data_IF_834732201269
#
_entry.id   IF_834732201269
#
_cell.length_a   1.000
_cell.length_b   1.000
_cell.length_c   1.000
_cell.angle_alpha   90.00
_cell.angle_beta   90.00
_cell.angle_gamma   90.00
#
_symmetry.space_group_name_H-M   'P 1'
#
loop_
_entity.id
_entity.type
_entity.pdbx_description
1 polymer ?
#
# COMPACT_ATOMS: atom_id res chain seq x y z
N UNK A 1 35.42 -0.04 28.92
CA UNK A 1 35.79 -0.04 27.43
C UNK A 1 34.99 -0.68 26.52
N UNK A 2 33.78 -1.91 27.41
CA UNK A 2 33.29 -2.65 26.82
C UNK A 2 31.41 -2.04 25.87
N UNK A 3 31.13 -0.84 25.98
CA UNK A 3 30.10 -1.05 25.89
C UNK A 3 29.76 -0.08 24.17
N UNK A 4 30.09 0.04 23.13
CA UNK A 4 30.46 0.78 21.82
C UNK A 4 30.30 -0.96 20.89
N UNK A 5 31.38 -2.20 21.37
CA UNK A 5 31.29 -3.00 20.69
C UNK A 5 29.98 -4.03 20.88
N UNK A 6 29.51 -3.78 22.04
CA UNK A 6 27.78 -4.39 21.87
C UNK A 6 26.87 -3.83 21.52
N UNK A 7 26.80 -2.49 21.24
CA UNK A 7 25.77 -1.35 20.47
C UNK A 7 25.63 -2.10 19.01
N UNK A 8 27.57 -1.65 18.43
CA UNK A 8 27.71 -2.04 16.96
C UNK A 8 27.09 -3.23 16.56
N UNK A 9 27.07 -4.37 17.40
CA UNK A 9 26.90 -6.02 17.26
C UNK A 9 25.46 -6.12 17.35
N UNK A 10 24.94 -5.49 17.99
CA UNK A 10 23.02 -5.75 18.32
C UNK A 10 22.78 -4.39 16.78
N UNK A 11 23.45 -3.70 16.77
CA UNK A 11 22.73 -3.20 15.33
C UNK A 11 23.05 -3.71 14.18
N UNK A 12 24.68 -4.05 14.21
CA UNK A 12 24.08 -5.46 13.12
C UNK A 12 23.34 -6.42 12.92
N UNK A 13 23.34 -6.80 14.62
CA UNK A 13 22.31 -8.09 14.24
C UNK A 13 20.94 -7.59 13.92
N UNK A 14 20.53 -6.36 14.41
CA UNK A 14 19.12 -5.91 14.00
C UNK A 14 18.98 -5.49 12.27
N UNK A 15 20.02 -5.03 11.94
CA UNK A 15 20.05 -5.05 10.49
C UNK A 15 20.18 -6.34 9.99
N UNK A 16 21.00 -7.23 9.92
CA UNK A 16 20.99 -8.31 9.33
C UNK A 16 20.15 -9.59 9.67
N UNK A 17 19.26 -9.13 10.98
CA UNK A 17 18.01 -9.84 11.02
C UNK A 17 16.69 -8.74 10.74
N UNK A 18 16.55 -7.85 9.77
CA UNK A 18 15.75 -7.43 8.65
C UNK A 18 15.14 -6.56 9.77
N UNK A 19 15.64 -6.12 11.34
CA UNK A 19 14.35 -5.01 12.08
C UNK A 19 14.34 -3.78 11.63
N UNK A 20 16.06 -3.37 11.32
CA UNK A 20 15.78 -2.05 10.73
C UNK A 20 14.76 -1.71 9.61
N UNK A 21 14.66 -2.57 8.59
CA UNK A 21 13.41 -2.88 7.59
C UNK A 21 12.24 -2.50 8.28
N UNK A 22 11.72 -3.30 9.35
CA UNK A 22 10.86 -3.57 9.73
C UNK A 22 9.96 -2.22 10.55
N UNK A 23 11.60 -1.30 10.82
CA UNK A 23 11.08 -0.23 11.57
C UNK A 23 10.83 0.59 10.63
N UNK A 24 11.41 0.60 9.48
CA UNK A 24 11.17 1.77 8.20
C UNK A 24 9.44 1.24 7.69
N UNK A 25 9.15 -0.11 7.98
CA UNK A 25 8.36 -0.26 7.75
C UNK A 25 6.55 -0.02 8.64
N UNK A 26 7.35 0.02 9.91
CA UNK A 26 6.21 0.67 11.31
C UNK A 26 6.39 2.50 11.05
N UNK A 27 7.14 2.87 10.82
CA UNK A 27 7.60 4.49 10.31
C UNK A 27 6.34 5.02 9.26
N UNK A 28 6.53 4.11 7.89
CA UNK A 28 5.72 4.45 6.78
C UNK A 28 4.05 3.66 6.58
N UNK A 29 4.18 2.68 8.43
CA UNK A 29 2.26 2.63 8.79
C UNK A 29 1.76 3.27 9.02
N UNK A 30 2.58 4.50 10.13
CA UNK A 30 1.77 5.49 10.37
C UNK A 30 1.20 6.42 9.28
N UNK A 31 2.00 7.02 8.54
CA UNK A 31 1.47 7.83 6.92
C UNK A 31 0.60 7.17 6.56
N UNK A 32 0.45 6.50 6.15
CA UNK A 32 -0.49 5.37 5.44
C UNK A 32 -1.72 4.67 5.89
N UNK A 33 -1.25 4.87 7.58
CA UNK A 33 -2.88 5.00 8.02
C UNK A 33 -3.57 6.22 8.04
N UNK A 34 -2.85 7.42 7.71
CA UNK A 34 -3.61 8.28 7.73
C UNK A 34 -4.52 8.30 6.81
N UNK A 35 -4.12 8.13 5.35
CA UNK A 35 -4.57 8.19 3.78
C UNK A 35 -5.64 6.92 3.82
N UNK A 36 -5.76 5.99 4.70
CA UNK A 36 -6.62 5.09 4.64
C UNK A 36 -8.09 6.28 6.02
N UNK A 37 -7.36 6.21 7.01
CA UNK A 37 -8.42 6.66 7.78
C UNK A 37 -9.03 8.11 7.70
N UNK A 38 -8.93 9.00 6.62
CA UNK A 38 -9.15 9.92 5.78
C UNK A 38 -10.06 9.66 5.09
N UNK A 39 -9.79 8.73 4.02
CA UNK A 39 -10.66 7.71 2.71
C UNK A 39 -12.02 7.59 3.71
N UNK A 40 -11.85 6.96 4.81
CA UNK A 40 -12.60 6.36 5.70
C UNK A 40 -13.50 7.57 5.97
N UNK A 41 -13.49 8.30 6.86
CA UNK A 41 -14.01 9.58 7.59
C UNK A 41 -14.65 10.30 6.06
N UNK A 42 -13.55 10.43 4.86
CA UNK A 42 -14.40 11.07 3.65
C UNK A 42 -16.09 10.33 3.28
N UNK A 43 -15.29 8.81 3.20
CA UNK A 43 -16.75 8.21 2.69
C UNK A 43 -17.83 8.08 3.84
N UNK A 44 -17.75 7.68 4.73
CA UNK A 44 -18.72 7.90 6.15
C UNK A 44 -19.34 9.21 6.00
N UNK A 45 -19.01 10.80 5.20
CA UNK A 45 -19.41 11.89 5.25
C UNK A 45 -19.47 11.75 4.27
N UNK A 46 -20.25 11.20 3.17
CA UNK A 46 -20.56 11.19 1.80
C UNK A 46 -20.09 11.74 1.03
N UNK A 47 -18.34 12.29 1.05
CA UNK A 47 -17.40 12.78 0.22
C UNK A 47 -16.86 11.64 -0.28
N UNK A 48 -17.97 10.62 -1.39
CA UNK A 48 -17.34 9.68 -1.94
C UNK A 48 -16.19 9.74 -2.50
N UNK A 49 -16.20 11.13 -3.52
CA UNK A 49 -14.99 11.90 -4.66
C UNK A 49 -13.31 11.98 -4.05
N UNK A 50 -13.87 12.56 -2.59
CA UNK A 50 -12.17 12.74 -1.81
C UNK A 50 -11.42 11.53 -1.55
N UNK A 51 -12.98 10.39 -1.02
CA UNK A 51 -12.51 9.22 -0.57
C UNK A 51 -11.98 8.48 -1.53
N UNK A 52 -12.15 8.56 -3.05
CA UNK A 52 -11.89 7.85 -3.71
C UNK A 52 -10.51 8.31 -3.99
N UNK A 53 -10.15 9.42 -3.94
CA UNK A 53 -8.41 9.93 -4.28
C UNK A 53 -7.51 9.61 -3.60
N UNK A 54 -8.10 9.80 -1.77
CA UNK A 54 -7.54 8.92 -0.90
C UNK A 54 -7.17 7.18 -0.97
N UNK A 55 -8.38 6.75 -1.21
CA UNK A 55 -8.31 5.35 -1.39
C UNK A 55 -7.62 4.82 -2.77
N UNK A 56 -7.60 5.84 -3.60
CA UNK A 56 -6.45 5.55 -4.91
C UNK A 56 -5.11 5.62 -4.15
N UNK A 57 -4.77 6.42 -3.80
CA UNK A 57 -3.29 7.03 -3.71
C UNK A 57 -2.89 6.03 -2.12
N UNK A 58 -3.59 5.35 -1.16
CA UNK A 58 -3.10 4.34 -0.42
C UNK A 58 -3.01 3.12 -1.25
N UNK A 59 -3.78 2.83 -2.33
CA UNK A 59 -3.39 1.86 -2.75
C UNK A 59 -2.18 1.58 -3.76
N UNK A 60 -1.48 2.67 -4.38
CA UNK A 60 -0.94 2.70 -5.37
C UNK A 60 0.56 3.02 -4.08
N UNK A 61 0.47 3.27 -3.36
CA UNK A 61 1.37 3.54 -2.43
C UNK A 61 1.74 1.86 -1.55
N UNK A 62 0.58 1.50 -1.42
CA UNK A 62 0.98 -0.22 -0.84
C UNK A 62 1.56 -0.61 -1.52
N UNK A 63 0.56 -1.22 -2.58
CA UNK A 63 1.48 -1.88 -3.98
C UNK A 63 2.98 -1.59 -4.22
N UNK A 64 3.51 -0.61 -4.30
CA UNK A 64 4.96 0.30 -4.68
C UNK A 64 5.72 -0.16 -3.69
N UNK A 65 5.12 0.14 -2.28
CA UNK A 65 5.81 -0.58 -1.37
C UNK A 65 5.81 -1.66 -1.00
N UNK A 66 5.13 -2.67 -1.30
CA UNK A 66 5.21 -4.30 -0.98
C UNK A 66 6.21 -4.63 -2.00
N UNK A 67 6.12 -3.98 -2.92
CA UNK A 67 7.05 -4.37 -4.85
C UNK A 67 8.49 -4.00 -4.26
N UNK A 68 9.02 -2.98 -4.11
CA UNK A 68 9.90 -2.62 -3.46
C UNK A 68 10.67 -3.68 -2.43
N UNK A 69 9.82 -3.62 -1.28
CA UNK A 69 9.82 -4.89 -0.25
C UNK A 69 10.16 -6.34 -0.72
N UNK A 70 10.00 -6.65 -2.10
CA UNK A 70 10.00 -7.88 -3.06
C UNK A 70 11.72 -7.44 -3.76
N UNK A 71 12.20 -6.46 -3.61
CA UNK A 71 13.22 -6.22 -4.72
C UNK A 71 12.83 -5.78 -5.93
N UNK A 72 11.49 -5.38 -6.30
CA UNK A 72 11.20 -4.99 -7.98
C UNK A 72 11.34 -3.02 -7.87
N UNK A 73 11.80 -3.20 -8.97
CA UNK A 73 12.15 -1.24 -8.79
C UNK A 73 10.58 -1.06 -9.68
N UNK A 74 10.05 -0.34 -9.18
CA UNK A 74 8.76 -0.03 -9.50
C UNK A 74 8.24 2.03 -9.62
N UNK A 75 9.25 2.66 -8.84
CA UNK A 75 9.09 3.76 -8.17
C UNK A 75 8.36 4.80 -9.44
N UNK A 76 9.00 4.58 -10.56
CA UNK A 76 8.67 5.32 -12.00
C UNK A 76 7.82 4.79 -12.89
N UNK A 77 7.32 3.63 -12.35
CA UNK A 77 5.85 2.89 -12.76
C UNK A 77 4.67 2.89 -12.62
N UNK A 78 3.65 3.03 -14.05
CA UNK A 78 2.53 3.11 -13.42
C UNK A 78 1.83 1.77 -12.41
N UNK A 79 0.59 2.20 -12.25
CA UNK A 79 -0.23 1.36 -11.41
C UNK A 79 -0.09 -0.14 -11.56
N UNK A 80 -0.76 -0.05 -13.48
CA UNK A 80 -0.69 -1.22 -14.03
C UNK A 80 0.28 -2.24 -13.93
N UNK A 81 1.53 -1.37 -14.18
CA UNK A 81 3.23 -1.74 -14.70
C UNK A 81 3.68 -2.53 -12.82
N UNK A 82 2.90 -2.24 -11.97
CA UNK A 82 2.96 -2.50 -10.53
C UNK A 82 2.49 -3.62 -10.48
N UNK A 83 1.43 -3.46 -10.90
CA UNK A 83 0.56 -4.72 -10.52
C UNK A 83 0.78 -6.00 -11.40
N UNK A 84 1.80 -5.66 -12.67
CA UNK A 84 1.85 -6.90 -13.60
C UNK A 84 3.13 -7.49 -13.05
N UNK A 85 3.87 -6.62 -12.51
CA UNK A 85 5.32 -6.59 -11.76
C UNK A 85 4.39 -7.63 -10.90
N UNK A 86 4.10 -7.44 -9.76
CA UNK A 86 3.63 -8.33 -8.45
C UNK A 86 2.95 -9.67 -9.12
N UNK A 87 2.22 -9.56 -10.30
CA UNK A 87 1.51 -10.71 -10.59
C UNK A 87 2.74 -12.05 -11.08
N UNK A 88 3.30 -11.19 -11.79
CA UNK A 88 4.39 -12.02 -12.66
C UNK A 88 5.39 -13.11 -11.61
N UNK A 89 5.76 -12.01 -10.59
CA UNK A 89 6.61 -12.77 -9.92
C UNK A 89 5.54 -13.58 -8.74
N UNK A 90 4.54 -13.58 -8.80
CA UNK A 90 3.50 -14.60 -7.69
C UNK A 90 3.55 -14.06 -6.58
N UNK A 91 3.71 -12.45 -6.52
CA UNK A 91 4.00 -12.17 -4.72
C UNK A 91 1.90 -11.53 -4.92
N UNK A 92 1.22 -11.52 -5.86
CA UNK A 92 -0.33 -11.34 -5.74
C UNK A 92 -1.03 -12.73 -6.62
N UNK A 93 -2.01 -13.26 -5.73
CA UNK A 93 -2.16 -14.54 -6.76
C UNK A 93 -4.21 -14.79 -6.16
N UNK A 94 -4.41 -16.01 -7.23
CA UNK A 94 -6.47 -15.83 -6.93
C UNK A 94 -6.87 -14.72 -6.53
N UNK A 95 -7.38 -14.69 -5.79
CA UNK A 95 -9.12 -13.85 -5.93
C UNK A 95 -7.71 -11.98 -5.89
N UNK A 96 -7.12 -11.93 -5.08
CA UNK A 96 -6.14 -10.56 -5.14
C UNK A 96 -5.74 -10.51 -6.56
N UNK A 97 -5.54 -10.88 -7.52
CA UNK A 97 -5.01 -10.54 -8.72
C UNK A 97 -6.35 -10.27 -10.11
N UNK A 98 -7.26 -10.53 -9.84
CA UNK A 98 -8.71 -10.41 -10.13
C UNK A 98 -9.38 -8.91 -9.43
N UNK A 99 -9.35 -8.94 -8.36
CA UNK A 99 -9.36 -7.59 -7.09
C UNK A 99 -8.46 -6.53 -8.13
N UNK A 100 -7.13 -6.56 -7.88
CA UNK A 100 -6.31 -5.75 -8.64
C UNK A 100 -6.30 -5.18 -10.33
N UNK A 101 -7.44 -6.00 -11.16
CA UNK A 101 -7.54 -5.79 -12.33
C UNK A 101 -8.60 -4.81 -12.72
N UNK A 102 -9.39 -4.82 -11.21
CA UNK A 102 -10.17 -3.75 -11.24
C UNK A 102 -9.75 -2.19 -10.95
N UNK A 103 -9.49 -2.35 -9.80
CA UNK A 103 -8.98 -1.02 -9.25
C UNK A 103 -8.18 -0.17 -9.94
N UNK A 104 -7.82 -0.03 -10.95
CA UNK A 104 -7.05 0.89 -11.92
C UNK A 104 -7.78 1.92 -12.53
N UNK A 105 -8.80 1.29 -13.02
CA UNK A 105 -9.71 2.11 -13.56
C UNK A 105 -10.89 2.90 -12.27
N UNK A 106 -11.02 2.92 -11.12
CA UNK A 106 -11.52 3.54 -10.33
C UNK A 106 -10.41 5.01 -9.97
N UNK A 107 -9.09 3.99 -9.55
CA UNK A 107 -8.13 5.08 -9.29
C UNK A 107 -8.08 6.49 -11.09
N UNK A 108 -8.79 5.77 -12.04
CA UNK A 108 -8.12 6.85 -13.54
C UNK A 108 -9.36 7.78 -13.31
N UNK A 109 -10.78 6.94 -13.14
CA UNK A 109 -11.60 7.59 -12.83
C UNK A 109 -11.26 9.22 -11.72
N UNK A 110 -10.73 8.64 -10.87
CA UNK A 110 -10.60 9.55 -9.28
C UNK A 110 -9.26 10.85 -10.05
N UNK A 111 -8.41 10.50 -10.63
CA UNK A 111 -7.08 11.11 -11.06
C UNK A 111 -7.73 12.05 -12.09
N UNK A 112 -8.87 11.97 -12.96
CA UNK A 112 -9.06 12.35 -14.23
C UNK A 112 -10.85 13.35 -14.19
N UNK A 113 -11.19 13.12 -12.65
CA UNK A 113 -12.27 14.21 -11.85
C UNK A 113 -13.42 13.48 -12.91
N UNK A 114 -13.69 12.38 -13.20
CA UNK A 114 -15.05 11.34 -13.59
C UNK A 114 -15.69 11.02 -12.26
N UNK A 115 -15.99 12.09 -11.66
CA UNK A 115 -16.70 11.84 -10.19
C UNK A 115 -17.94 11.15 -10.69
N UNK A 116 -18.85 11.16 -11.51
CA UNK A 116 -20.42 10.40 -12.23
C UNK A 116 -20.15 8.94 -12.37
N UNK A 117 -18.43 8.66 -12.56
CA UNK A 117 -18.46 7.01 -12.39
C UNK A 117 -17.87 6.47 -11.33
N UNK A 118 -17.92 7.09 -10.33
CA UNK A 118 -16.92 6.72 -9.18
C UNK A 118 -18.47 6.23 -8.09
N UNK A 119 -18.05 4.98 -7.58
CA UNK A 119 -19.34 4.52 -6.69
C UNK A 119 -19.15 4.42 -5.60
N UNK A 120 -19.68 4.62 -4.86
CA UNK A 120 -19.33 4.30 -3.11
C UNK A 120 -19.23 3.16 -2.53
N UNK A 121 -19.59 2.15 -3.27
CA UNK A 121 -19.23 1.08 -3.08
C UNK A 121 -17.94 -0.08 -3.30
N UNK A 122 -17.23 0.67 -4.46
CA UNK A 122 -16.27 0.51 -5.27
C UNK A 122 -15.39 1.21 -4.27
N UNK A 123 -15.21 2.49 -3.90
CA UNK A 123 -14.62 3.07 -2.71
C UNK A 123 -13.90 2.27 -1.40
N UNK A 124 -14.93 1.73 -0.90
CA UNK A 124 -15.43 1.11 0.31
C UNK A 124 -14.37 -0.37 -0.45
N UNK A 125 -14.53 -0.81 -1.37
CA UNK A 125 -14.10 -1.93 -1.56
C UNK A 125 -12.79 -2.01 -1.76
N UNK A 126 -11.86 -0.76 -2.26
CA UNK A 126 -10.93 -0.14 -2.24
C UNK A 126 -10.53 -0.65 -1.01
N UNK A 127 -10.85 0.68 -0.20
CA UNK A 127 -10.39 0.63 1.13
C UNK A 127 -10.47 -0.82 2.31
N UNK A 128 -11.00 -2.12 1.89
CA UNK A 128 -11.10 -3.10 2.56
C UNK A 128 -10.09 -3.73 2.02
N UNK A 129 -9.95 -3.90 0.54
CA UNK A 129 -8.78 -4.64 -0.08
C UNK A 129 -7.61 -4.08 0.52
N UNK A 130 -6.74 -2.81 0.51
CA UNK A 130 -5.46 -2.01 1.33
C UNK A 130 -5.13 -2.79 2.19
N UNK A 131 -6.82 -2.67 3.94
CA UNK A 131 -6.61 -2.91 4.86
C UNK A 131 -5.85 -4.22 4.71
N UNK A 132 -6.28 -4.91 4.44
CA UNK A 132 -6.49 -6.62 4.61
C UNK A 132 -5.17 -6.92 3.45
N UNK A 133 -4.78 -6.22 2.82
CA UNK A 133 -3.70 -6.41 1.54
C UNK A 133 -2.19 -5.78 3.26
N UNK A 134 -2.75 -4.37 3.95
CA UNK A 134 -1.56 -4.44 4.72
C UNK A 134 -1.27 -5.53 6.01
N UNK A 135 -2.24 -5.97 6.60
CA UNK A 135 -2.52 -6.73 7.35
C UNK A 135 -1.70 -8.27 7.31
N UNK A 136 -2.08 -8.33 5.90
CA UNK A 136 -1.79 -10.01 5.44
C UNK A 136 0.16 -9.86 4.69
N UNK A 137 0.40 -8.84 4.48
CA UNK A 137 1.71 -8.22 4.24
C UNK A 137 2.96 -7.57 4.81
N UNK A 138 2.48 -7.10 5.80
CA UNK A 138 3.18 -6.52 6.46
C UNK A 138 3.37 -6.16 8.11
N UNK A 139 2.18 -7.23 8.71
CA UNK A 139 2.57 -7.64 9.74
C UNK A 139 3.26 -9.20 10.05
N UNK A 140 4.29 -8.86 11.18
CA UNK A 140 5.14 -9.75 11.28
C UNK A 140 4.83 -11.28 11.33
#
# INVERSE_FOLDING_TARGET
MRSLGGVFRSAKEDFEGGYVFSVDLKVSGEVFGDFIVMAKQALLEGHKDVAAVLASAALEDALKRFAAANSLEVNDKSMQEVINALKSKGLVAGAQKSLLDAMPKLRDHAMHANWEKIDASAVSGILGFVEQFLLSKFTP
#
